data_IF_084531191603
#
_entry.id   IF_084531191603
#
_cell.length_a   1.000
_cell.length_b   1.000
_cell.length_c   1.000
_cell.angle_alpha   90.00
_cell.angle_beta   90.00
_cell.angle_gamma   90.00
#
_symmetry.space_group_name_H-M   'P 1'
#
loop_
_entity.id
_entity.type
_entity.pdbx_description
1 polymer ?
#
# COMPACT_ATOMS: atom_id res chain seq x y z
N UNK A 1 -27.33 -14.39 29.95
CA UNK A 1 -27.38 -12.99 29.88
C UNK A 1 -25.77 -12.44 30.06
N UNK A 2 -25.06 -13.38 31.10
CA UNK A 2 -23.19 -12.87 30.86
C UNK A 2 -22.73 -13.45 29.95
N UNK A 3 -23.39 -14.60 28.99
CA UNK A 3 -22.79 -14.96 27.62
C UNK A 3 -22.53 -13.77 26.58
N UNK A 4 -23.66 -13.00 26.60
CA UNK A 4 -23.51 -11.82 25.79
C UNK A 4 -22.52 -10.59 25.99
N UNK A 5 -22.58 -10.41 27.18
CA UNK A 5 -21.46 -9.61 26.90
C UNK A 5 -20.05 -9.89 26.88
N UNK A 6 -19.95 -11.34 27.05
CA UNK A 6 -18.37 -12.03 26.87
C UNK A 6 -18.59 -12.32 25.21
N UNK A 7 -19.46 -12.43 24.72
CA UNK A 7 -19.64 -12.11 23.12
C UNK A 7 -19.08 -10.48 22.80
N UNK A 8 -20.01 -10.05 23.34
CA UNK A 8 -19.64 -8.34 22.78
C UNK A 8 -17.98 -8.11 23.33
N UNK A 9 -17.64 -8.44 24.03
CA UNK A 9 -16.09 -8.05 24.35
C UNK A 9 -15.38 -8.68 23.39
N UNK A 10 -15.28 -10.37 23.06
CA UNK A 10 -14.72 -11.02 22.03
C UNK A 10 -14.62 -9.85 20.89
N UNK A 11 -16.17 -9.63 20.14
CA UNK A 11 -16.24 -9.01 18.87
C UNK A 11 -15.36 -7.68 19.05
N UNK A 12 -15.30 -6.72 20.46
CA UNK A 12 -14.83 -5.25 20.27
C UNK A 12 -13.59 -5.96 20.58
N UNK A 13 -12.35 -6.83 20.23
CA UNK A 13 -11.76 -7.31 20.44
C UNK A 13 -11.36 -7.57 19.08
N UNK A 14 -11.92 -8.61 18.22
CA UNK A 14 -11.79 -8.58 16.98
C UNK A 14 -11.55 -7.12 16.09
N UNK A 15 -12.39 -6.05 16.48
CA UNK A 15 -12.83 -5.09 15.85
C UNK A 15 -11.16 -4.37 15.97
N UNK A 16 -11.09 -4.23 17.23
CA UNK A 16 -9.71 -4.04 17.65
C UNK A 16 -8.32 -4.22 16.44
N UNK A 17 -8.81 -5.79 16.63
CA UNK A 17 -7.22 -6.19 15.55
C UNK A 17 -7.58 -5.68 14.12
N UNK A 18 -8.40 -5.61 13.67
CA UNK A 18 -9.11 -5.20 12.40
C UNK A 18 -8.61 -4.06 12.09
N UNK A 19 -9.04 -3.12 12.68
CA UNK A 19 -8.43 -1.72 12.86
C UNK A 19 -7.17 -1.77 12.52
N UNK A 20 -6.35 -2.49 13.81
CA UNK A 20 -4.48 -2.41 13.39
C UNK A 20 -4.03 -3.04 12.41
N UNK A 21 -4.98 -4.02 11.85
CA UNK A 21 -4.25 -4.59 10.81
C UNK A 21 -4.52 -3.64 9.52
N UNK A 22 -5.21 -2.37 9.32
CA UNK A 22 -6.07 -1.82 8.69
C UNK A 22 -4.60 -0.65 8.62
N UNK A 23 -4.91 -0.24 9.84
CA UNK A 23 -3.42 0.83 10.53
C UNK A 23 -2.08 0.77 9.66
N UNK A 24 -1.79 -0.97 9.91
CA UNK A 24 -0.88 -1.02 9.13
C UNK A 24 -0.55 -1.64 8.17
N UNK A 25 -1.81 -1.85 7.35
CA UNK A 25 -1.80 -2.08 5.91
C UNK A 25 -1.65 -0.34 5.35
N UNK A 26 -2.01 0.54 5.17
CA UNK A 26 -2.49 1.88 5.46
C UNK A 26 -0.82 2.63 5.60
N UNK A 27 -0.29 2.46 6.58
CA UNK A 27 1.52 3.23 6.68
C UNK A 27 2.06 2.10 5.30
N UNK A 28 1.95 0.96 5.27
CA UNK A 28 2.70 0.57 4.17
C UNK A 28 2.59 1.05 2.87
N UNK A 29 0.98 1.19 2.40
CA UNK A 29 0.52 2.12 1.29
C UNK A 29 1.18 3.44 1.63
N UNK A 30 1.14 4.63 2.66
CA UNK A 30 1.72 5.67 2.80
C UNK A 30 3.18 5.23 2.39
N UNK A 31 4.10 4.69 2.91
CA UNK A 31 5.65 4.80 2.90
C UNK A 31 5.86 4.46 1.69
N UNK A 32 4.90 3.32 0.46
CA UNK A 32 5.27 3.22 -0.76
C UNK A 32 4.89 4.74 -1.59
N UNK A 33 4.24 5.35 -1.22
CA UNK A 33 3.48 6.99 -2.05
C UNK A 33 4.22 7.58 -1.97
N UNK A 34 5.06 7.76 -0.79
CA UNK A 34 6.38 8.81 -0.74
C UNK A 34 7.89 8.36 -1.12
N UNK A 35 7.52 7.17 -1.58
CA UNK A 35 9.23 6.57 -2.32
C UNK A 35 8.74 6.40 -3.79
N UNK A 36 7.81 7.05 -4.10
CA UNK A 36 7.36 7.22 -5.65
C UNK A 36 7.66 8.59 -5.72
N UNK A 37 6.96 9.34 -4.49
CA UNK A 37 7.04 10.62 -5.18
C UNK A 37 8.53 11.18 -5.10
N UNK A 38 9.23 10.88 -4.12
CA UNK A 38 11.10 11.33 -4.09
C UNK A 38 11.32 10.56 -5.58
N UNK A 39 11.44 9.61 -5.76
CA UNK A 39 11.86 9.03 -7.09
C UNK A 39 11.21 9.70 -8.73
N UNK A 40 9.95 10.28 -8.17
CA UNK A 40 9.28 10.82 -9.29
C UNK A 40 10.19 12.45 -9.32
N UNK A 41 10.19 13.55 -8.64
CA UNK A 41 10.60 14.06 -8.16
C UNK A 41 11.94 14.30 -8.74
N UNK A 42 13.04 13.46 -8.49
CA UNK A 42 14.35 13.43 -9.05
C UNK A 42 14.07 13.37 -10.56
N UNK A 43 13.35 12.63 -11.25
CA UNK A 43 12.81 12.20 -12.64
C UNK A 43 12.63 13.42 -13.84
N UNK A 44 11.59 14.07 -12.65
CA UNK A 44 10.79 15.74 -12.58
C UNK A 44 11.97 16.79 -13.37
N UNK A 45 13.17 16.25 -12.59
CA UNK A 45 13.92 18.12 -12.48
C UNK A 45 14.87 18.11 -13.94
N UNK A 46 15.31 16.41 -14.55
CA UNK A 46 15.85 16.56 -16.08
C UNK A 46 15.07 15.28 -16.64
N UNK A 47 14.08 15.37 -17.61
CA UNK A 47 13.63 14.32 -18.07
C UNK A 47 14.34 13.72 -19.23
N UNK A 48 14.59 14.29 -19.70
CA UNK A 48 15.58 14.01 -20.82
C UNK A 48 16.82 13.71 -20.88
N UNK A 49 17.49 14.02 -19.99
CA UNK A 49 18.82 13.63 -18.86
C UNK A 49 18.53 12.41 -18.53
N UNK A 50 17.73 12.02 -17.20
CA UNK A 50 17.15 10.80 -17.13
C UNK A 50 17.16 10.05 -17.76
N UNK A 51 15.86 9.90 -18.74
CA UNK A 51 15.59 9.10 -19.63
C UNK A 51 17.05 8.60 -20.70
N UNK A 52 17.96 9.44 -20.73
CA UNK A 52 19.28 9.21 -21.75
C UNK A 52 19.84 8.17 -20.83
N UNK A 53 19.87 7.98 -19.79
CA UNK A 53 20.21 7.11 -19.21
C UNK A 53 20.06 5.78 -19.11
N UNK A 54 20.08 4.88 -19.78
CA UNK A 54 19.63 3.39 -20.07
C UNK A 54 18.84 3.00 -18.58
N UNK A 55 19.96 3.03 -17.02
CA UNK A 55 19.48 2.06 -15.66
C UNK A 55 18.48 2.63 -15.46
N UNK A 56 17.89 4.40 -15.46
CA UNK A 56 17.28 4.85 -15.22
C UNK A 56 15.91 5.20 -16.03
N UNK A 57 16.18 4.81 -17.16
CA UNK A 57 14.86 4.48 -18.60
C UNK A 57 14.48 3.00 -17.79
N UNK A 58 15.32 1.73 -17.75
CA UNK A 58 14.79 0.35 -17.21
C UNK A 58 14.54 0.76 -16.03
N UNK A 59 14.93 1.97 -14.97
CA UNK A 59 13.97 1.58 -13.96
C UNK A 59 12.96 2.14 -13.82
N UNK A 60 12.72 3.37 -14.28
CA UNK A 60 11.58 3.54 -14.41
C UNK A 60 10.59 2.73 -15.20
N UNK A 61 10.68 1.89 -16.04
CA UNK A 61 9.88 0.93 -16.78
C UNK A 61 9.28 -0.17 -16.17
N UNK A 62 10.73 -0.52 -15.63
CA UNK A 62 10.16 -1.79 -14.22
C UNK A 62 9.45 -1.47 -13.04
N UNK A 63 9.22 -0.12 -12.89
CA UNK A 63 7.96 0.44 -11.70
C UNK A 63 7.19 0.89 -12.19
N UNK A 64 6.68 1.39 -13.53
CA UNK A 64 5.24 1.25 -13.94
C UNK A 64 4.89 -0.38 -14.11
N UNK A 65 5.84 -1.19 -15.13
CA UNK A 65 4.99 -2.31 -15.04
C UNK A 65 5.19 -3.15 -14.39
N UNK A 66 5.80 -3.83 -13.07
CA UNK A 66 6.01 -4.42 -11.87
C UNK A 66 5.75 -3.62 -10.16
N UNK A 67 6.20 -2.73 -10.23
CA UNK A 67 5.99 -2.22 -8.81
C UNK A 67 4.70 -1.43 -8.42
N UNK A 68 3.59 -0.90 -9.14
CA UNK A 68 2.45 -0.29 -9.41
C UNK A 68 1.64 -1.26 -9.51
N UNK A 69 1.62 -2.38 -10.16
CA UNK A 69 0.78 -3.54 -10.32
C UNK A 69 0.68 -4.22 -8.51
N UNK A 70 1.88 -4.30 -8.20
CA UNK A 70 2.53 -4.97 -6.13
C UNK A 70 1.69 -3.98 -5.82
N UNK A 71 1.75 -2.80 -6.02
CA UNK A 71 1.28 -1.71 -5.10
C UNK A 71 -0.52 -2.03 -5.24
N UNK A 72 -0.70 -2.22 -6.60
CA UNK A 72 -2.28 -2.29 -6.73
C UNK A 72 -2.98 -4.02 -5.96
N UNK A 73 -2.33 -4.81 -6.05
CA UNK A 73 -2.38 -5.86 -5.30
C UNK A 73 -2.08 -5.88 -3.80
N UNK A 74 -1.74 -4.87 -3.15
CA UNK A 74 -1.54 -4.93 -1.96
C UNK A 74 -2.77 -3.69 -1.54
N UNK A 75 -3.10 -2.91 -2.09
CA UNK A 75 -5.07 -1.93 -2.29
C UNK A 75 -5.74 -2.78 -2.34
N UNK A 76 -5.61 -3.80 -3.26
CA UNK A 76 -7.30 -4.78 -3.91
C UNK A 76 -7.48 -5.71 -2.77
N UNK A 77 -5.76 -6.11 -1.92
CA UNK A 77 -6.34 -7.56 -0.97
C UNK A 77 -7.14 -7.54 -0.20
N UNK A 78 -7.63 -6.28 0.27
CA UNK A 78 -8.75 -5.95 1.38
C UNK A 78 -9.94 -5.88 0.79
N UNK A 79 -10.34 -5.23 -0.53
CA UNK A 79 -11.68 -5.07 -1.14
C UNK A 79 -12.33 -6.19 -1.31
N UNK A 80 -11.75 -7.37 -1.05
CA UNK A 80 -12.42 -8.64 -1.29
C UNK A 80 -12.44 -9.38 -0.09
N UNK A 81 -12.29 -8.87 1.33
CA UNK A 81 -12.82 -9.38 2.72
C UNK A 81 -13.28 -8.71 3.35
N UNK A 82 -13.71 -7.39 3.20
CA UNK A 82 -15.27 -7.01 3.36
C UNK A 82 -16.61 -7.87 2.85
N UNK A 83 -16.50 -8.56 1.72
CA UNK A 83 -17.65 -9.40 0.78
C UNK A 83 -17.44 -10.75 1.00
N UNK A 84 -17.40 -11.04 1.88
CA UNK A 84 -18.10 -12.57 2.37
C UNK A 84 -18.50 -12.76 4.08
#
# INVERSE_FOLDING_TARGET
MTDLIYKERDLVQSLKEYIREEEERLDKIKSWASQIEDLTSKSSLDPEGFLAHPVNAYKLVKRLNSDWLSLENLVLQDSTKGNS
#
